data_IF_459111409812
#
_entry.id   IF_459111409812
#
_cell.length_a   1.000
_cell.length_b   1.000
_cell.length_c   1.000
_cell.angle_alpha   90.00
_cell.angle_beta   90.00
_cell.angle_gamma   90.00
#
_symmetry.space_group_name_H-M   'P 1'
#
loop_
_entity.id
_entity.type
_entity.pdbx_description
1 polymer ?
#
# COMPACT_ATOMS: atom_id res chain seq x y z
N UNK A 1 -18.33 -21.14 -10.16
CA UNK A 1 -17.90 -19.70 -9.17
C UNK A 1 -16.65 -19.38 -9.01
N UNK A 2 -15.77 -18.76 -9.37
CA UNK A 2 -14.10 -18.48 -8.58
C UNK A 2 -14.40 -17.74 -7.13
N UNK A 3 -13.18 -18.15 -6.31
CA UNK A 3 -13.15 -17.52 -5.03
C UNK A 3 -11.59 -16.91 -4.82
N UNK A 4 -11.86 -15.54 -4.96
CA UNK A 4 -10.38 -15.11 -4.83
C UNK A 4 -10.76 -14.16 -3.44
N UNK A 5 -9.72 -14.61 -2.19
CA UNK A 5 -9.25 -13.40 -1.19
C UNK A 5 -8.19 -12.42 -1.04
N UNK A 6 -8.84 -11.46 -1.20
CA UNK A 6 -7.87 -10.04 -1.24
C UNK A 6 -7.52 -9.80 0.09
N UNK A 7 -5.70 -9.71 -0.26
CA UNK A 7 -5.02 -9.42 1.53
C UNK A 7 -4.41 -8.15 1.00
N UNK A 8 -4.99 -7.19 2.26
CA UNK A 8 -3.82 -6.18 2.61
C UNK A 8 -3.32 -5.67 3.80
N UNK A 9 -2.58 -5.22 4.01
CA UNK A 9 -1.75 -4.56 5.13
C UNK A 9 -1.93 -3.19 5.76
N UNK A 10 -2.37 -2.72 4.44
CA UNK A 10 -2.09 -0.90 4.85
C UNK A 10 -3.09 0.14 4.06
N UNK A 11 -3.57 1.33 4.40
CA UNK A 11 -4.94 1.66 3.56
C UNK A 11 -4.15 2.06 1.61
N UNK A 12 -2.70 2.49 1.63
CA UNK A 12 -1.71 1.80 0.63
C UNK A 12 -2.47 0.57 -0.86
N UNK A 13 -1.90 -0.41 0.33
CA UNK A 13 -2.38 -1.85 -0.21
C UNK A 13 -4.15 -1.73 -0.60
N UNK A 14 -4.50 -1.51 -0.06
CA UNK A 14 -6.03 -1.27 -0.19
C UNK A 14 -6.39 -0.63 -0.92
N UNK A 15 -5.98 0.43 -1.52
CA UNK A 15 -6.40 1.29 -2.42
C UNK A 15 -5.72 0.87 -4.11
N UNK A 16 -4.64 0.58 -3.61
CA UNK A 16 -3.87 -0.66 -5.24
C UNK A 16 -4.49 -1.87 -5.30
N UNK A 17 -5.27 -2.57 -4.30
CA UNK A 17 -6.21 -3.59 -4.99
C UNK A 17 -7.67 -3.59 -4.83
N UNK A 18 -8.11 -2.55 -4.34
CA UNK A 18 -9.61 -2.27 -5.26
C UNK A 18 -9.56 -1.60 -6.70
N UNK A 19 -8.47 -1.34 -6.92
CA UNK A 19 -7.92 -0.83 -8.47
C UNK A 19 -8.48 -1.78 -9.36
N UNK A 20 -7.20 -2.65 -8.79
CA UNK A 20 -6.97 -4.16 -9.93
C UNK A 20 -8.23 -4.75 -9.63
N UNK A 21 -8.80 -5.03 -8.34
CA UNK A 21 -10.13 -5.52 -8.20
C UNK A 21 -11.41 -5.18 -9.37
N UNK A 22 -11.58 -3.86 -8.93
CA UNK A 22 -12.59 -3.55 -9.91
C UNK A 22 -12.43 -3.60 -11.06
N UNK A 23 -11.45 -3.29 -11.63
CA UNK A 23 -10.91 -3.79 -13.11
C UNK A 23 -11.09 -5.36 -13.82
N UNK A 24 -11.01 -6.15 -12.60
CA UNK A 24 -11.47 -7.59 -12.69
C UNK A 24 -12.76 -7.60 -12.93
N UNK A 25 -13.64 -6.58 -11.74
CA UNK A 25 -15.39 -7.32 -12.08
C UNK A 25 -15.75 -6.73 -12.85
N UNK A 26 -15.29 -5.82 -13.88
CA UNK A 26 -15.95 -5.48 -14.78
C UNK A 26 -15.88 -6.59 -16.27
N UNK A 27 -14.91 -7.43 -16.31
CA UNK A 27 -14.37 -8.63 -17.09
C UNK A 27 -15.07 -10.26 -16.84
N UNK A 28 -15.03 -9.50 -15.57
CA UNK A 28 -15.65 -11.19 -14.74
C UNK A 28 -16.70 -10.68 -13.71
N UNK A 29 -18.11 -11.34 -14.01
CA UNK A 29 -18.87 -11.05 -12.86
C UNK A 29 -19.31 -12.51 -11.85
N UNK A 30 -19.05 -13.46 -12.04
CA UNK A 30 -18.63 -14.80 -11.44
C UNK A 30 -17.65 -14.84 -10.17
N UNK A 31 -17.39 -13.57 -9.34
CA UNK A 31 -16.36 -14.21 -8.65
C UNK A 31 -16.89 -14.17 -7.25
N UNK A 32 -17.05 -14.55 -6.34
CA UNK A 32 -16.69 -14.67 -4.82
C UNK A 32 -15.45 -13.90 -4.08
N UNK A 33 -15.79 -12.96 -3.33
CA UNK A 33 -14.83 -12.45 -2.48
C UNK A 33 -15.07 -12.55 -1.34
N UNK A 34 -13.48 -12.65 -0.41
CA UNK A 34 -13.33 -11.93 0.87
C UNK A 34 -12.46 -11.38 1.13
N UNK A 35 -12.27 -10.17 2.30
CA UNK A 35 -11.07 -9.38 2.55
C UNK A 35 -9.81 -9.30 3.67
N UNK A 36 -9.16 -9.25 3.60
CA UNK A 36 -8.48 -8.19 5.06
C UNK A 36 -8.01 -7.15 4.21
N UNK A 37 -8.81 -6.07 3.94
CA UNK A 37 -9.06 -5.06 3.44
C UNK A 37 -9.80 -3.61 4.22
N UNK A 38 -9.37 -2.14 3.62
CA UNK A 38 -10.08 -1.16 4.29
C UNK A 38 -10.87 -0.14 2.90
N UNK A 39 -11.58 0.58 3.43
CA UNK A 39 -12.43 1.54 2.87
C UNK A 39 -12.75 1.44 1.08
N UNK A 40 -11.23 1.68 0.93
CA UNK A 40 -11.60 1.13 -0.49
C UNK A 40 -12.14 0.23 -1.43
N UNK A 41 -11.38 -1.03 -0.50
CA UNK A 41 -12.16 -2.86 -0.80
C UNK A 41 -13.84 -2.45 -0.88
N UNK A 42 -14.47 -2.09 0.64
CA UNK A 42 -15.26 -2.20 0.69
C UNK A 42 -16.15 -1.52 -0.19
N UNK A 43 -15.22 0.13 -0.30
CA UNK A 43 -16.70 0.89 -1.65
C UNK A 43 -16.73 -0.01 -3.16
N UNK A 44 -16.23 -0.83 -3.40
CA UNK A 44 -16.48 -1.72 -3.99
C UNK A 44 -17.25 -3.07 -3.72
N UNK A 45 -17.86 -3.29 -2.83
CA UNK A 45 -19.27 -4.37 -2.52
C UNK A 45 -18.13 -5.76 -1.35
N UNK A 46 -16.83 -5.49 -1.38
CA UNK A 46 -15.68 -6.45 -0.82
C UNK A 46 -15.38 -6.20 0.51
N UNK A 47 -16.20 -6.80 1.34
CA UNK A 47 -16.35 -7.07 2.84
C UNK A 47 -14.60 -7.63 3.68
N UNK A 48 -14.16 -6.90 4.53
CA UNK A 48 -13.57 -7.05 5.33
C UNK A 48 -13.42 -7.94 6.42
N UNK A 49 -12.62 -9.42 6.68
CA UNK A 49 -12.41 -10.30 8.17
C UNK A 49 -12.42 -9.43 9.52
N UNK A 50 -12.01 -8.02 9.51
CA UNK A 50 -11.67 -7.48 10.66
C UNK A 50 -11.17 -5.94 10.27
N UNK A 51 -11.45 -4.98 10.64
CA UNK A 51 -11.03 -3.63 10.64
C UNK A 51 -9.43 -3.51 9.98
N UNK A 52 -8.83 -2.79 8.94
CA UNK A 52 -7.55 -3.45 8.51
C UNK A 52 -6.72 -2.17 9.70
N UNK A 53 -7.40 -0.91 10.69
CA UNK A 53 -6.42 -0.21 11.75
C UNK A 53 -6.35 -1.53 12.52
N UNK A 54 -6.49 -2.43 12.64
CA UNK A 54 -5.72 -3.60 13.96
C UNK A 54 -4.13 -4.04 13.38
N UNK A 55 -4.15 -4.00 12.07
CA UNK A 55 -2.52 -4.19 11.68
C UNK A 55 -2.16 -3.37 10.96
N UNK A 56 -2.99 -1.90 11.00
CA UNK A 56 -1.84 -0.95 10.19
C UNK A 56 -1.16 -0.39 11.76
N UNK A 57 -0.16 -0.57 12.11
CA UNK A 57 0.95 0.03 12.64
C UNK A 57 2.14 0.73 12.60
N UNK A 58 2.51 2.01 13.10
CA UNK A 58 3.12 3.57 12.77
C UNK A 58 4.13 2.89 13.10
N UNK A 59 5.51 2.38 12.63
CA UNK A 59 6.48 3.07 13.23
C UNK A 59 7.36 1.51 13.96
N UNK A 60 8.53 1.62 13.93
CA UNK A 60 8.95 0.55 14.42
C UNK A 60 9.06 -0.41 15.93
N UNK A 61 8.36 0.75 16.80
CA UNK A 61 8.84 0.81 18.59
C UNK A 61 6.83 0.05 18.32
N UNK A 62 6.12 0.33 17.48
CA UNK A 62 4.68 0.24 17.65
C UNK A 62 4.82 -1.05 17.06
N UNK A 63 5.28 -1.77 16.02
CA UNK A 63 5.13 -3.01 16.04
C UNK A 63 5.60 -3.75 16.87
N UNK A 64 7.04 -3.40 17.35
CA UNK A 64 7.66 -4.20 18.43
C UNK A 64 6.98 -4.74 19.73
N UNK A 65 6.04 -3.36 19.98
CA UNK A 65 4.84 -3.80 21.64
C UNK A 65 3.43 -4.43 21.14
N UNK A 66 3.42 -4.58 19.88
CA UNK A 66 2.14 -5.15 19.18
C UNK A 66 2.24 -6.63 18.43
N UNK A 67 3.81 -7.17 18.33
CA UNK A 67 3.98 -8.67 17.60
C UNK A 67 2.47 -9.62 18.22
N UNK A 68 2.70 -9.95 19.16
CA UNK A 68 1.44 -10.63 20.01
C UNK A 68 0.19 -10.90 19.22
N UNK A 69 -0.46 -9.36 18.78
CA UNK A 69 -1.52 -8.92 18.51
C UNK A 69 -1.33 -9.41 16.45
N UNK A 70 -0.54 -8.59 15.92
CA UNK A 70 0.28 -9.03 14.52
C UNK A 70 -0.36 -10.51 14.73
N UNK A 71 0.58 -11.65 15.55
CA UNK A 71 1.02 -13.09 15.27
C UNK A 71 -1.00 -13.14 15.37
N UNK A 72 -1.06 -13.12 16.11
CA UNK A 72 -2.98 -13.49 16.19
C UNK A 72 -3.73 -12.89 14.82
N UNK A 73 -3.93 -11.44 14.67
CA UNK A 73 -4.45 -11.08 13.47
C UNK A 73 -3.89 -12.38 12.17
N UNK A 74 -2.69 -12.51 12.08
CA UNK A 74 -2.14 -13.88 10.94
C UNK A 74 -2.70 -14.96 10.95
N UNK A 75 -2.73 -15.26 12.48
CA UNK A 75 -3.06 -16.84 12.75
C UNK A 75 -5.11 -16.50 12.00
N UNK A 76 -5.61 -15.49 12.51
CA UNK A 76 -7.19 -15.74 12.38
C UNK A 76 -7.45 -15.78 10.76
N UNK A 77 -6.50 -14.73 10.20
CA UNK A 77 -6.45 -14.32 8.98
C UNK A 77 -6.24 -15.96 7.81
N UNK A 78 -5.34 -16.72 8.49
CA UNK A 78 -4.79 -17.88 7.99
C UNK A 78 -6.19 -19.13 7.78
N UNK A 79 -6.80 -18.82 9.10
CA UNK A 79 -8.11 -19.75 9.66
C UNK A 79 -9.07 -19.11 8.52
N UNK A 80 -9.58 -18.27 8.15
CA UNK A 80 -10.27 -17.55 7.32
C UNK A 80 -10.12 -18.01 6.28
N UNK A 81 -9.07 -17.73 5.70
CA UNK A 81 -8.56 -17.89 4.15
C UNK A 81 -9.14 -19.71 4.13
N UNK A 82 -8.27 -20.68 4.90
CA UNK A 82 -8.25 -22.13 4.47
C UNK A 82 -10.02 -22.25 4.88
N UNK A 83 -11.02 -21.36 5.32
CA UNK A 83 -12.67 -22.02 5.69
C UNK A 83 -13.10 -21.15 4.67
N UNK A 84 -12.82 -20.11 3.94
CA UNK A 84 -13.33 -20.01 2.39
C UNK A 84 -12.80 -20.51 1.50
N UNK A 85 -12.02 -20.85 1.66
CA UNK A 85 -10.59 -21.94 0.43
C UNK A 85 -10.98 -21.38 -1.15
N UNK A 86 -10.61 -20.18 -0.75
CA UNK A 86 -10.21 -19.75 -2.49
C UNK A 86 -9.63 -20.25 -3.48
N UNK A 87 -9.57 -20.43 -4.44
CA UNK A 87 -9.09 -20.40 -5.70
C UNK A 87 -7.28 -19.79 -5.82
N UNK A 88 -7.64 -18.18 -5.72
CA UNK A 88 -6.25 -16.94 -5.34
C UNK A 88 -6.61 -16.86 -4.24
N UNK A 89 -5.50 -16.62 -3.66
CA UNK A 89 -4.88 -15.48 -2.83
C UNK A 89 -4.19 -14.02 -3.44
N UNK A 90 -4.77 -13.14 -3.77
CA UNK A 90 -4.36 -12.03 -3.86
C UNK A 90 -3.88 -11.30 -2.53
N UNK A 91 -2.54 -11.10 -2.65
CA UNK A 91 -2.02 -10.39 -1.37
C UNK A 91 -1.51 -9.22 -2.05
N UNK A 92 -1.46 -7.70 -1.66
CA UNK A 92 -0.93 -6.19 -2.13
C UNK A 92 -0.17 -5.69 -1.13
N UNK A 93 1.44 -5.66 -1.16
CA UNK A 93 1.57 -4.79 -0.30
C UNK A 93 2.23 -5.09 0.60
N UNK A 94 2.20 -4.16 2.13
CA UNK A 94 2.79 -4.78 3.50
C UNK A 94 3.06 -5.95 3.53
N UNK A 95 4.79 -6.82 3.08
CA UNK A 95 5.29 -8.08 2.56
C UNK A 95 5.25 -8.31 4.62
N UNK A 96 5.67 -7.74 5.69
CA UNK A 96 5.32 -8.02 6.74
C UNK A 96 4.65 -8.95 7.21
N UNK A 97 3.22 -8.61 7.05
CA UNK A 97 1.69 -9.31 7.31
C UNK A 97 1.60 -9.87 6.09
N UNK A 98 1.75 -9.77 4.87
CA UNK A 98 0.72 -10.48 3.74
C UNK A 98 1.85 -11.92 3.30
N UNK A 99 2.54 -11.60 3.25
CA UNK A 99 4.16 -12.83 2.84
C UNK A 99 4.08 -13.86 4.14
N UNK A 100 4.02 -13.40 5.29
CA UNK A 100 4.03 -14.35 6.55
C UNK A 100 2.31 -15.14 6.47
N UNK A 101 1.16 -14.77 5.91
CA UNK A 101 -0.16 -15.31 5.92
C UNK A 101 -0.03 -15.59 4.39
N UNK A 102 0.96 -15.90 3.48
CA UNK A 102 1.14 -16.39 2.07
C UNK A 102 1.66 -17.58 2.24
N UNK A 103 3.02 -17.53 3.14
CA UNK A 103 3.45 -18.52 3.70
C UNK A 103 2.89 -19.59 4.35
N UNK A 104 2.13 -19.57 5.08
CA UNK A 104 1.41 -20.42 6.36
C UNK A 104 -0.06 -20.74 5.12
N UNK A 105 -0.48 -20.07 5.00
CA UNK A 105 -1.07 -20.76 3.86
C UNK A 105 -1.31 -21.92 3.32
N UNK A 106 -0.23 -21.24 1.73
CA UNK A 106 0.66 -22.36 1.38
C UNK A 106 1.13 -23.68 1.79
N UNK A 107 1.89 -23.47 3.34
CA UNK A 107 2.03 -24.68 3.73
C UNK A 107 1.10 -25.72 4.31
N UNK A 108 0.32 -25.49 4.34
CA UNK A 108 -1.46 -26.01 4.78
C UNK A 108 -2.22 -26.58 3.32
N UNK A 109 -2.01 -25.71 2.63
CA UNK A 109 -3.32 -25.93 1.41
C UNK A 109 -2.09 -25.23 0.05
N UNK A 110 -1.36 -26.16 -0.57
CA UNK A 110 -0.68 -25.35 -1.90
C UNK A 110 -1.39 -25.66 -2.75
N UNK A 111 -2.49 -25.94 -2.97
CA UNK A 111 -3.57 -25.84 -4.18
C UNK A 111 -3.75 -24.28 -4.13
N UNK A 112 -4.24 -23.65 -3.41
CA UNK A 112 -4.35 -22.08 -3.27
C UNK A 112 -3.19 -21.49 -3.99
N UNK A 113 -3.77 -20.40 -5.12
CA UNK A 113 -2.95 -19.89 -6.02
C UNK A 113 -2.55 -18.50 -5.52
N UNK A 114 -1.05 -18.71 -5.35
CA UNK A 114 -0.66 -17.16 -4.14
C UNK A 114 0.37 -16.21 -5.28
N UNK A 115 -0.84 -14.92 -5.96
CA UNK A 115 -0.38 -13.99 -6.55
C UNK A 115 -0.18 -13.04 -5.60
N UNK A 116 0.96 -12.48 -5.51
CA UNK A 116 1.25 -10.85 -4.89
C UNK A 116 1.75 -9.45 -5.67
N UNK A 117 1.05 -8.84 -5.39
CA UNK A 117 1.31 -7.36 -6.04
C UNK A 117 2.50 -6.40 -4.77
N UNK A 118 3.11 -5.83 -6.28
CA UNK A 118 3.87 -4.61 -5.84
C UNK A 118 5.08 -5.55 -4.71
N UNK A 119 5.62 -5.57 -5.29
CA UNK A 119 7.26 -6.58 -5.06
C UNK A 119 7.76 -6.01 -3.85
N UNK A 120 8.36 -6.94 -2.72
CA UNK A 120 9.17 -6.26 -1.74
C UNK A 120 10.56 -6.07 -2.22
N UNK A 121 11.03 -4.90 -1.75
CA UNK A 121 12.38 -4.06 -2.10
C UNK A 121 13.58 -5.47 -1.78
N UNK A 122 13.66 -6.32 -2.20
CA UNK A 122 14.91 -6.99 -2.95
C UNK A 122 16.10 -7.10 -2.82
N UNK A 123 16.16 -5.43 -3.59
CA UNK A 123 17.14 -5.25 -3.67
C UNK A 123 18.27 -4.42 -3.08
N UNK A 124 17.52 -3.58 -2.39
CA UNK A 124 18.37 -2.77 -1.40
C UNK A 124 18.85 -3.98 0.10
N UNK A 125 18.25 -4.77 0.49
CA UNK A 125 18.93 -5.28 1.72
C UNK A 125 18.94 -6.61 1.83
N UNK A 126 18.07 -7.69 1.11
CA UNK A 126 17.85 -8.28 1.51
C UNK A 126 18.03 -9.60 -0.02
N UNK A 127 18.90 -10.07 -0.46
CA UNK A 127 19.16 -10.88 -1.32
C UNK A 127 18.45 -12.06 -1.38
N UNK A 128 18.46 -13.16 -0.37
CA UNK A 128 17.82 -14.68 0.35
C UNK A 128 16.51 -13.91 0.23
N UNK A 129 16.11 -12.82 0.41
CA UNK A 129 14.30 -12.80 0.49
C UNK A 129 13.68 -13.19 -0.67
N UNK A 130 14.10 -13.11 -2.17
CA UNK A 130 13.73 -13.79 -3.50
C UNK A 130 13.60 -15.20 -3.35
N UNK A 131 14.46 -15.86 -2.92
CA UNK A 131 14.45 -17.13 -2.80
C UNK A 131 13.57 -17.68 -1.43
N UNK A 132 13.41 -17.30 -0.58
CA UNK A 132 12.27 -17.68 0.36
C UNK A 132 11.13 -17.34 -0.46
N UNK A 133 10.64 -16.25 -0.86
CA UNK A 133 9.75 -16.00 -1.46
C UNK A 133 9.27 -17.04 -2.42
N UNK A 134 9.92 -17.65 -3.11
CA UNK A 134 9.99 -18.54 -4.43
C UNK A 134 8.63 -19.89 -3.53
N UNK A 135 8.75 -20.08 -2.42
CA UNK A 135 8.98 -21.27 -2.01
C UNK A 135 7.16 -21.44 -1.63
N UNK A 136 6.41 -20.24 -1.73
CA UNK A 136 5.45 -20.13 -1.14
C UNK A 136 4.08 -18.35 -1.83
N UNK A 137 4.90 -17.97 -3.28
CA UNK A 137 4.52 -17.28 -3.74
C UNK A 137 4.90 -17.95 -5.80
N UNK A 138 3.65 -18.01 -6.08
CA UNK A 138 3.22 -18.99 -7.48
C UNK A 138 3.51 -17.65 -8.19
N UNK A 139 3.11 -16.20 -8.45
CA UNK A 139 3.58 -15.38 -9.40
C UNK A 139 3.61 -13.86 -8.22
N UNK A 140 4.17 -13.03 -9.45
CA UNK A 140 3.70 -11.82 -8.77
C UNK A 140 3.98 -10.60 -9.76
N UNK A 141 3.12 -9.55 -9.44
CA UNK A 141 2.97 -8.46 -10.00
C UNK A 141 3.89 -7.14 -9.91
N UNK A 142 4.69 -6.92 -10.86
CA UNK A 142 5.65 -5.49 -10.40
C UNK A 142 5.34 -4.65 -11.09
N UNK A 143 5.69 -3.18 -9.99
CA UNK A 143 5.29 -1.71 -9.98
C UNK A 143 6.17 -1.62 -11.33
N UNK A 144 7.72 -1.75 -11.29
CA UNK A 144 8.64 -1.27 -12.29
C UNK A 144 9.44 -2.22 -12.75
N UNK A 145 9.67 -2.06 -14.11
CA UNK A 145 10.44 -3.11 -15.31
C UNK A 145 11.74 -3.31 -14.55
N UNK A 146 12.63 -3.12 -13.82
CA UNK A 146 13.66 -3.00 -12.69
C UNK A 146 13.76 -3.91 -11.94
N UNK A 147 12.53 -4.51 -11.79
CA UNK A 147 12.55 -5.27 -10.68
C UNK A 147 12.97 -6.91 -10.97
N UNK A 148 11.91 -6.74 -12.50
CA UNK A 148 12.01 -7.98 -13.31
C UNK A 148 13.31 -8.95 -13.34
N UNK A 149 14.33 -8.21 -13.37
CA UNK A 149 15.53 -9.52 -13.28
C UNK A 149 15.89 -10.06 -11.80
N UNK A 150 15.55 -9.65 -10.83
CA UNK A 150 15.69 -10.32 -9.58
C UNK A 150 15.18 -11.25 -9.43
N UNK A 151 13.66 -11.27 -9.72
CA UNK A 151 12.49 -12.35 -10.55
C UNK A 151 12.91 -13.18 -10.75
N UNK A 152 13.21 -13.21 -12.47
CA UNK A 152 13.94 -13.85 -13.20
C UNK A 152 14.46 -14.78 -12.92
N UNK A 153 15.79 -14.31 -12.36
CA UNK A 153 17.08 -14.55 -11.94
C UNK A 153 16.95 -15.69 -10.51
N UNK A 154 15.97 -15.92 -10.14
CA UNK A 154 15.74 -16.90 -9.12
C UNK A 154 14.53 -17.51 -9.84
N UNK A 155 13.87 -17.62 -10.83
CA UNK A 155 12.67 -18.39 -11.55
C UNK A 155 11.81 -18.18 -10.88
N UNK A 156 11.15 -16.91 -10.64
CA UNK A 156 9.56 -16.66 -10.42
C UNK A 156 9.12 -15.70 -11.06
N UNK A 157 7.83 -16.85 -11.48
CA UNK A 157 6.74 -16.03 -12.33
C UNK A 157 6.46 -14.42 -12.13
N UNK A 158 6.35 -13.90 -12.78
CA UNK A 158 6.60 -12.54 -12.56
C UNK A 158 5.79 -11.81 -13.75
N UNK A 159 5.31 -10.29 -13.74
CA UNK A 159 4.20 -9.54 -14.56
C UNK A 159 4.98 -8.35 -14.57
N UNK A 160 5.60 -7.32 -15.14
CA UNK A 160 5.36 -6.14 -15.42
C UNK A 160 4.13 -5.35 -15.59
N UNK A 161 3.30 -5.19 -14.62
CA UNK A 161 1.96 -4.38 -14.69
C UNK A 161 2.06 -2.55 -14.62
N UNK A 162 2.78 -2.39 -14.20
CA UNK A 162 3.32 -0.87 -13.80
C UNK A 162 2.59 -0.28 -12.82
N UNK A 163 3.06 1.09 -12.65
CA UNK A 163 2.14 1.42 -11.64
C UNK A 163 1.21 2.10 -11.88
N UNK A 164 0.12 2.11 -11.16
CA UNK A 164 -1.38 2.68 -11.46
C UNK A 164 -1.69 4.21 -11.43
N UNK A 165 -0.66 5.00 -10.54
CA UNK A 165 -0.61 6.51 -11.15
C UNK A 165 0.08 7.04 -12.36
N UNK A 166 0.51 6.33 -12.99
CA UNK A 166 0.76 6.65 -14.47
C UNK A 166 -0.59 6.77 -15.00
N UNK A 167 -1.50 5.42 -15.04
CA UNK A 167 -2.74 5.37 -16.09
C UNK A 167 -4.06 6.77 -15.52
N UNK A 168 -3.75 6.95 -14.27
CA UNK A 168 -4.64 7.46 -13.35
C UNK A 168 -4.25 9.75 -13.77
N UNK A 169 -3.54 10.21 -14.36
CA UNK A 169 -2.62 11.07 -14.92
C UNK A 169 -3.13 12.11 -16.00
N UNK A 170 -4.39 11.66 -16.53
CA UNK A 170 -4.99 12.33 -17.32
C UNK A 170 -6.02 13.45 -17.10
N UNK A 171 -6.69 13.49 -16.09
CA UNK A 171 -7.70 13.80 -15.48
C UNK A 171 -7.67 14.98 -14.16
N UNK A 172 -6.60 14.57 -13.14
CA UNK A 172 -6.60 15.10 -12.01
C UNK A 172 -5.82 16.36 -12.14
N UNK A 173 -6.55 17.12 -12.95
CA UNK A 173 -5.74 18.72 -12.11
C UNK A 173 -6.25 19.45 -11.56
N UNK A 174 -5.70 19.82 -10.43
CA UNK A 174 -6.17 20.64 -9.18
C UNK A 174 -6.06 21.82 -9.78
N UNK A 175 -6.96 22.58 -10.08
CA UNK A 175 -6.68 23.89 -10.33
C UNK A 175 -6.80 25.03 -8.96
N UNK A 176 -5.55 25.23 -8.72
CA UNK A 176 -4.79 25.96 -7.84
C UNK A 176 -4.68 27.75 -8.26
N UNK A 177 -4.97 27.92 -9.32
CA UNK A 177 -4.75 29.58 -9.33
C UNK A 177 -5.42 30.79 -8.86
N UNK A 178 -6.78 30.20 -8.38
CA UNK A 178 -7.09 31.05 -7.17
C UNK A 178 -6.65 31.28 -5.69
N UNK A 179 -5.79 30.56 -5.46
CA UNK A 179 -4.76 30.16 -4.18
C UNK A 179 -3.19 30.62 -4.33
N UNK A 180 -3.16 31.22 -5.42
CA UNK A 180 -1.65 31.24 -6.05
C UNK A 180 -1.67 32.86 -6.77
N UNK A 181 -0.65 34.01 -6.31
CA UNK A 181 -0.34 34.63 -7.29
C UNK A 181 0.58 34.55 -8.24
N UNK A 182 -0.03 35.32 -9.07
CA UNK A 182 0.26 35.06 -10.50
C UNK A 182 1.94 35.60 -10.48
N UNK A 183 2.32 36.20 -10.05
CA UNK A 183 4.16 36.30 -10.29
C UNK A 183 5.01 35.84 -9.66
N UNK A 184 4.50 34.73 -8.61
CA UNK A 184 5.71 34.07 -7.42
C UNK A 184 5.60 32.57 -8.31
N UNK A 185 6.92 32.26 -7.46
CA UNK A 185 7.45 30.78 -7.64
C UNK A 185 6.49 29.62 -6.56
N UNK A 186 6.10 28.58 -6.97
CA UNK A 186 5.36 27.67 -6.08
C UNK A 186 6.91 26.75 -5.61
N UNK A 187 6.56 27.06 -4.17
CA UNK A 187 6.98 25.43 -3.71
C UNK A 187 6.11 24.38 -2.73
N UNK A 188 6.48 23.59 -3.29
CA UNK A 188 5.70 22.62 -3.03
C UNK A 188 6.29 21.44 -1.62
N UNK A 189 5.24 21.50 -0.51
CA UNK A 189 6.05 21.27 0.98
C UNK A 189 4.99 19.90 0.98
N UNK A 190 6.02 18.98 1.52
CA UNK A 190 5.56 17.36 1.82
C UNK A 190 6.06 17.35 3.26
N UNK A 191 5.42 17.19 3.91
CA UNK A 191 5.47 17.45 5.87
C UNK A 191 5.19 15.36 5.81
N UNK A 192 5.13 15.01 5.07
CA UNK A 192 4.97 13.54 5.50
C UNK A 192 3.42 13.26 4.98
N UNK A 193 3.25 11.93 5.01
CA UNK A 193 1.89 11.09 5.03
C UNK A 193 1.12 10.57 6.38
N UNK A 194 2.65 10.38 7.17
CA UNK A 194 2.02 10.04 8.75
C UNK A 194 2.06 10.91 9.56
N UNK A 195 1.03 10.90 10.90
CA UNK A 195 1.30 11.80 11.87
C UNK A 195 2.50 12.01 12.86
N UNK A 196 3.10 10.99 12.94
CA UNK A 196 4.64 10.24 13.05
C UNK A 196 5.71 11.48 12.59
N UNK A 197 5.62 11.84 11.21
CA UNK A 197 6.38 12.36 10.48
C UNK A 197 6.16 13.40 10.33
N UNK A 198 4.92 14.17 10.29
CA UNK A 198 4.61 15.51 10.39
C UNK A 198 4.73 15.72 11.30
N UNK A 199 4.64 15.58 12.82
CA UNK A 199 4.97 16.04 14.27
C UNK A 199 6.69 16.62 14.08
N UNK A 200 7.56 15.89 13.55
CA UNK A 200 8.46 15.91 13.06
C UNK A 200 9.09 17.04 12.15
N UNK A 201 8.95 16.83 10.90
CA UNK A 201 9.35 17.58 9.98
C UNK A 201 8.56 18.54 10.27
N UNK A 202 7.29 18.96 10.46
CA UNK A 202 6.43 19.93 10.02
C UNK A 202 6.91 21.49 10.92
N UNK A 203 7.41 21.03 12.17
CA UNK A 203 8.35 22.63 12.92
C UNK A 203 9.28 23.05 12.13
N UNK A 204 10.02 22.01 11.28
CA UNK A 204 11.65 21.69 10.41
C UNK A 204 10.78 23.19 9.59
N UNK A 205 9.59 22.84 8.59
CA UNK A 205 9.60 22.90 7.33
C UNK A 205 8.82 24.84 7.30
N UNK A 206 8.25 24.58 8.63
CA UNK A 206 7.62 26.08 9.17
C UNK A 206 8.96 27.23 9.37
N UNK A 207 9.97 26.55 9.97
CA UNK A 207 10.81 27.71 10.30
C UNK A 207 11.80 27.89 8.47
N UNK A 208 12.07 26.88 8.00
CA UNK A 208 12.56 27.22 6.52
C UNK A 208 11.52 28.17 6.37
N UNK A 209 9.93 28.10 5.96
CA UNK A 209 9.37 29.09 5.70
C UNK A 209 9.44 30.53 5.80
N UNK A 210 9.62 30.94 7.30
CA UNK A 210 9.74 31.79 8.15
C UNK A 210 11.24 32.37 7.77
N UNK A 211 12.38 31.90 7.47
CA UNK A 211 13.66 32.36 6.86
C UNK A 211 13.15 33.00 5.48
N UNK A 212 12.40 31.55 4.61
CA UNK A 212 12.38 32.30 2.87
C UNK A 212 11.36 33.61 3.48
N UNK A 213 10.91 33.55 3.99
CA UNK A 213 9.89 35.10 4.07
C UNK A 213 10.41 36.32 4.49
N UNK A 214 11.78 36.31 6.04
CA UNK A 214 12.62 37.16 6.30
C UNK A 214 13.65 37.52 4.96
N UNK A 215 14.16 36.65 3.68
CA UNK A 215 14.88 36.96 2.53
C UNK A 215 14.30 37.82 1.68
N UNK A 216 12.92 38.30 1.68
CA UNK A 216 11.50 38.64 0.96
C UNK A 216 11.54 37.98 -0.72
N UNK A 217 11.64 36.73 -0.63
CA UNK A 217 12.04 36.31 -1.80
C UNK A 217 10.57 35.45 -1.98
N UNK A 218 9.97 35.97 -3.64
CA UNK A 218 8.63 35.67 -3.94
C UNK A 218 8.16 34.40 -4.15
N UNK A 219 8.25 33.70 -3.10
CA UNK A 219 7.31 32.10 -3.31
C UNK A 219 6.11 32.28 -2.56
N UNK A 220 4.94 31.04 -3.40
CA UNK A 220 3.84 30.32 -2.94
C UNK A 220 4.31 29.50 -2.32
N UNK A 221 3.81 29.53 -1.17
CA UNK A 221 4.04 27.70 -0.32
C UNK A 221 2.66 26.68 -0.62
N UNK A 222 3.13 25.57 -0.97
CA UNK A 222 1.77 24.91 -1.17
C UNK A 222 1.80 23.84 -0.32
N UNK A 223 1.32 23.32 0.94
CA UNK A 223 0.91 21.86 2.07
C UNK A 223 0.57 20.94 1.12
N UNK A 224 0.79 20.08 1.00
CA UNK A 224 0.18 18.48 0.61
C UNK A 224 -0.47 18.03 2.07
N UNK A 225 -1.35 17.68 2.01
CA UNK A 225 -1.61 17.09 2.64
C UNK A 225 -2.55 15.76 2.71
N UNK A 226 -2.51 14.86 3.74
CA UNK A 226 -3.10 13.53 3.64
C UNK A 226 -4.46 14.10 5.05
N UNK A 227 -5.67 13.38 4.66
CA UNK A 227 -6.74 13.39 6.05
C UNK A 227 -6.34 13.10 6.72
N UNK A 228 -5.57 12.15 7.04
CA UNK A 228 -4.99 11.75 8.53
C UNK A 228 -3.96 12.95 8.82
N UNK A 229 -3.17 14.25 8.58
CA UNK A 229 -2.80 14.82 8.98
C UNK A 229 -3.03 16.41 8.48
N UNK A 230 -3.98 16.44 7.63
CA UNK A 230 -4.80 17.95 7.64
C UNK A 230 -5.08 18.60 8.46
N UNK A 231 -5.65 18.20 9.65
CA UNK A 231 -6.15 19.18 10.87
C UNK A 231 -4.63 19.46 11.45
N UNK A 232 -3.57 18.92 11.75
CA UNK A 232 -2.37 18.68 12.30
C UNK A 232 -1.28 20.04 11.07
N UNK A 233 -1.59 20.57 10.10
CA UNK A 233 -1.38 21.24 9.45
C UNK A 233 -1.87 22.72 9.62
N UNK A 234 -3.34 22.77 9.89
CA UNK A 234 -4.08 23.57 9.71
C UNK A 234 -3.64 24.15 10.98
N UNK A 235 -3.36 23.54 11.91
CA UNK A 235 -3.36 24.14 13.38
C UNK A 235 -1.89 24.97 13.91
N UNK A 236 -0.82 24.54 12.65
CA UNK A 236 0.45 25.39 13.17
C UNK A 236 0.62 26.79 11.78
#
# INVERSE_FOLDING_TARGET
>A
MKKIFVLTGEPSGDKLASTAISKLQKDYTDIEYLSVGGSNLKKIGIESIFDLKEITYLGFTSVLLNIFKINKRINQTVEEILKFNPDILFSVDSPDFTLRVAEKVKKINPQIKTIHYVAPQVWIWRKGRVKKIKKFIDHILLLFDFEKKFFDEENINNTFVGHPLIENNKNDKTDISNFISNNKKIISIFPGSRKSETNVLLPILIDFINMMNKRNLNYNFIFHATEENKNIIVEY
#
